data_IF_651401608887
#
_entry.id   IF_651401608887
#
_cell.length_a   1.000
_cell.length_b   1.000
_cell.length_c   1.000
_cell.angle_alpha   90.00
_cell.angle_beta   90.00
_cell.angle_gamma   90.00
#
_symmetry.space_group_name_H-M   'P 1'
#
loop_
_entity.id
_entity.type
_entity.pdbx_description
1 polymer ?
#
# COMPACT_ATOMS: atom_id res chain seq x y z
N UNK A 1 6.24 7.39 -13.92
CA UNK A 1 6.98 8.37 -13.05
C UNK A 1 7.59 7.89 -14.10
N UNK A 2 7.94 9.19 -14.95
CA UNK A 2 8.98 9.13 -15.78
C UNK A 2 10.05 10.28 -15.20
N UNK A 3 11.72 9.61 -14.41
CA UNK A 3 12.59 10.77 -14.03
C UNK A 3 12.73 11.67 -15.52
N UNK A 4 12.70 13.14 -15.24
CA UNK A 4 12.68 14.34 -15.86
C UNK A 4 14.32 13.84 -15.21
N UNK A 5 15.12 13.57 -16.13
CA UNK A 5 16.84 14.18 -16.17
C UNK A 5 16.51 15.42 -16.67
N UNK A 6 17.20 16.44 -15.35
CA UNK A 6 17.92 17.82 -15.46
C UNK A 6 18.70 17.95 -16.68
N UNK A 7 18.38 18.80 -17.88
CA UNK A 7 19.15 19.22 -18.73
C UNK A 7 20.73 20.14 -17.81
N UNK A 8 21.75 18.71 -18.13
CA UNK A 8 23.38 19.39 -17.71
C UNK A 8 23.08 20.43 -18.27
N UNK A 9 23.65 21.54 -17.52
CA UNK A 9 23.96 22.86 -18.39
C UNK A 9 25.56 22.59 -19.20
N UNK A 10 25.03 22.80 -20.56
CA UNK A 10 26.20 22.99 -21.20
C UNK A 10 26.52 23.97 -20.36
N UNK A 11 28.34 24.21 -20.71
CA UNK A 11 28.64 25.42 -19.97
C UNK A 11 29.09 25.43 -21.16
N UNK A 12 28.13 26.74 -22.08
CA UNK A 12 28.85 27.44 -23.12
C UNK A 12 30.61 27.86 -22.92
N UNK A 13 31.15 27.32 -23.51
CA UNK A 13 32.31 27.74 -23.34
C UNK A 13 32.52 29.14 -24.16
N UNK A 14 31.99 30.26 -23.63
CA UNK A 14 31.99 31.52 -24.18
C UNK A 14 33.75 31.81 -23.93
N UNK A 15 34.17 31.89 -24.76
CA UNK A 15 35.85 32.24 -24.70
C UNK A 15 35.87 33.98 -23.52
N UNK A 16 36.28 33.39 -22.44
CA UNK A 16 36.54 34.35 -21.82
C UNK A 16 37.52 35.46 -22.84
N UNK A 17 37.73 36.47 -23.39
CA UNK A 17 37.91 37.58 -23.70
C UNK A 17 38.94 38.10 -23.01
N UNK A 18 40.33 37.55 -22.72
CA UNK A 18 41.06 38.21 -21.54
C UNK A 18 41.06 39.72 -22.09
N UNK A 19 41.03 41.17 -21.11
CA UNK A 19 41.31 42.22 -21.73
C UNK A 19 42.05 42.20 -22.63
N UNK A 20 41.48 42.96 -23.76
CA UNK A 20 42.45 42.98 -24.80
C UNK A 20 42.10 44.76 -25.19
N UNK A 21 43.25 45.44 -24.06
CA UNK A 21 43.45 46.73 -24.45
C UNK A 21 43.42 47.02 -26.05
N UNK A 22 42.99 47.61 -26.67
CA UNK A 22 43.22 47.89 -28.21
C UNK A 22 44.73 48.57 -28.22
N UNK A 23 45.27 47.52 -29.22
CA UNK A 23 47.03 47.54 -29.54
C UNK A 23 47.15 49.44 -29.92
N UNK A 24 46.02 50.03 -30.33
CA UNK A 24 46.62 51.46 -31.05
C UNK A 24 45.84 52.36 -30.33
N UNK A 25 44.41 52.07 -30.06
CA UNK A 25 43.48 53.17 -28.94
C UNK A 25 43.93 53.31 -27.85
N UNK A 26 44.21 51.67 -27.06
CA UNK A 26 44.75 52.11 -25.77
C UNK A 26 43.22 51.74 -24.93
N UNK A 27 41.84 51.69 -25.73
CA UNK A 27 40.80 51.37 -24.97
C UNK A 27 40.22 49.73 -24.72
N UNK A 28 40.02 49.72 -23.93
CA UNK A 28 39.39 48.46 -23.27
C UNK A 28 38.50 47.94 -23.85
N UNK A 29 38.65 47.39 -25.03
CA UNK A 29 37.48 46.67 -25.80
C UNK A 29 36.93 45.49 -25.50
N UNK A 30 37.26 45.08 -24.90
CA UNK A 30 36.83 43.71 -24.15
C UNK A 30 35.65 43.83 -23.19
N UNK A 31 36.12 44.96 -22.50
CA UNK A 31 35.12 45.28 -21.50
C UNK A 31 33.83 46.62 -21.72
N UNK A 32 34.04 47.13 -22.58
CA UNK A 32 32.90 47.38 -23.65
C UNK A 32 32.17 46.57 -24.23
N UNK A 33 32.82 45.52 -24.70
CA UNK A 33 31.96 44.48 -25.27
C UNK A 33 30.91 43.63 -24.80
N UNK A 34 31.81 43.43 -23.24
CA UNK A 34 31.26 42.94 -22.10
C UNK A 34 30.21 43.68 -21.22
N UNK A 35 29.99 44.65 -21.70
CA UNK A 35 29.01 46.05 -20.80
C UNK A 35 27.66 45.66 -21.93
N UNK A 36 28.07 45.98 -23.12
CA UNK A 36 27.19 45.53 -24.27
C UNK A 36 26.66 44.88 -24.43
N UNK A 37 26.98 43.83 -24.02
CA UNK A 37 26.20 42.28 -23.84
C UNK A 37 25.42 41.84 -23.04
N UNK A 38 25.57 42.47 -21.89
CA UNK A 38 25.06 42.21 -20.10
C UNK A 38 23.78 43.04 -20.90
N UNK A 39 23.51 43.81 -21.45
CA UNK A 39 22.26 44.79 -21.40
C UNK A 39 21.76 43.93 -22.37
N UNK A 40 22.17 43.49 -23.62
CA UNK A 40 21.30 42.61 -24.42
C UNK A 40 21.24 40.96 -23.80
N UNK A 41 21.36 39.77 -22.89
CA UNK A 41 21.49 39.31 -22.18
C UNK A 41 20.03 39.39 -21.06
N UNK A 42 19.57 40.88 -20.50
CA UNK A 42 18.86 40.83 -19.83
C UNK A 42 17.63 40.22 -20.12
N UNK A 43 17.28 40.19 -21.59
CA UNK A 43 15.67 39.54 -21.82
C UNK A 43 16.25 37.69 -21.93
N UNK A 44 17.35 37.58 -21.94
CA UNK A 44 17.10 35.70 -21.93
C UNK A 44 17.35 35.45 -20.51
N UNK A 45 17.86 36.55 -19.20
CA UNK A 45 17.76 36.28 -17.96
C UNK A 45 16.59 36.47 -17.58
N UNK A 46 15.77 37.30 -17.95
CA UNK A 46 14.38 36.97 -17.72
C UNK A 46 13.72 35.84 -18.00
N UNK A 47 13.86 35.34 -19.21
CA UNK A 47 13.42 33.82 -19.63
C UNK A 47 13.56 32.86 -18.52
N UNK A 48 15.03 33.03 -17.94
CA UNK A 48 15.83 31.91 -17.60
C UNK A 48 14.57 31.85 -15.87
N UNK A 49 14.81 33.24 -15.45
CA UNK A 49 13.81 33.40 -14.10
C UNK A 49 12.54 32.84 -14.40
N UNK A 50 11.69 33.17 -15.08
CA UNK A 50 10.12 32.80 -15.23
C UNK A 50 10.79 31.33 -15.59
N UNK A 51 11.17 30.20 -16.56
CA UNK A 51 11.17 29.24 -16.64
C UNK A 51 11.52 28.57 -14.68
N UNK A 52 12.53 29.10 -14.53
CA UNK A 52 12.44 28.67 -12.73
C UNK A 52 11.46 28.97 -11.96
N UNK A 53 10.42 29.85 -12.10
CA UNK A 53 9.24 30.10 -11.54
C UNK A 53 8.31 28.97 -11.52
N UNK A 54 8.22 29.06 -13.16
CA UNK A 54 7.08 27.59 -13.39
C UNK A 54 7.58 26.42 -13.22
N UNK A 55 8.88 25.94 -12.96
CA UNK A 55 9.12 25.09 -12.39
C UNK A 55 9.08 24.92 -11.21
N UNK A 56 8.81 25.52 -10.26
CA UNK A 56 8.88 25.49 -8.61
C UNK A 56 7.11 25.42 -8.49
N UNK A 57 6.31 26.56 -9.53
CA UNK A 57 5.32 25.93 -9.21
C UNK A 57 4.61 24.83 -9.21
N UNK A 58 5.64 24.09 -10.64
CA UNK A 58 5.13 22.16 -11.06
C UNK A 58 5.39 21.79 -9.87
N UNK A 59 6.81 21.98 -9.11
CA UNK A 59 6.88 21.25 -7.94
C UNK A 59 6.17 21.57 -6.84
N UNK A 60 5.24 22.68 -6.67
CA UNK A 60 4.65 23.06 -5.52
C UNK A 60 3.40 22.18 -5.74
N UNK A 61 2.86 22.03 -7.32
CA UNK A 61 0.84 21.41 -7.46
C UNK A 61 1.90 19.99 -7.28
N UNK A 62 3.03 19.08 -7.33
CA UNK A 62 3.13 17.78 -6.99
C UNK A 62 3.02 17.59 -5.82
N UNK A 63 3.42 18.78 -4.38
CA UNK A 63 3.47 18.76 -3.78
C UNK A 63 1.86 18.84 -2.96
N UNK A 64 1.24 19.46 -3.63
CA UNK A 64 -0.20 19.38 -3.40
C UNK A 64 -1.26 18.05 -3.27
N UNK A 65 -0.65 17.69 -4.79
CA UNK A 65 -0.67 16.21 -5.34
C UNK A 65 -0.64 15.26 -4.49
N UNK A 66 0.61 15.32 -4.02
CA UNK A 66 1.08 14.47 -3.00
C UNK A 66 -0.08 14.43 -1.86
N UNK A 67 -0.02 15.39 -0.71
CA UNK A 67 -0.99 15.50 0.17
C UNK A 67 -2.52 15.39 -0.13
N UNK A 68 -3.05 15.60 -1.13
CA UNK A 68 -4.22 15.58 -1.72
C UNK A 68 -4.17 13.23 -1.73
N UNK A 69 -3.28 12.87 -2.50
CA UNK A 69 -3.23 11.57 -2.13
C UNK A 69 -3.36 11.02 -0.70
N UNK A 70 -2.61 11.56 -0.36
CA UNK A 70 -2.31 10.85 1.46
C UNK A 70 -4.18 11.46 2.12
N UNK A 71 -4.62 12.74 1.99
CA UNK A 71 -5.89 12.25 2.34
C UNK A 71 -6.84 11.68 1.80
N UNK A 72 -6.59 11.18 0.42
CA UNK A 72 -7.70 10.42 -0.27
C UNK A 72 -7.58 8.85 0.14
N UNK A 73 -6.64 8.67 0.93
CA UNK A 73 -6.16 7.59 1.63
C UNK A 73 -6.78 7.66 3.14
N UNK A 74 -6.47 8.66 4.04
CA UNK A 74 -7.01 9.05 5.21
C UNK A 74 -8.67 8.65 5.26
N UNK A 75 -9.24 9.17 3.54
CA UNK A 75 -10.75 9.14 3.46
C UNK A 75 -11.15 7.11 3.37
N UNK A 76 -10.26 6.73 2.25
CA UNK A 76 -10.55 5.32 2.30
C UNK A 76 -10.70 4.23 4.05
N UNK A 77 -9.73 4.78 4.65
CA UNK A 77 -9.41 4.18 5.82
C UNK A 77 -10.55 4.26 6.60
N UNK A 78 -11.50 5.60 6.95
CA UNK A 78 -13.15 5.43 7.27
C UNK A 78 -13.92 5.08 6.64
N UNK A 79 -13.77 4.81 5.55
CA UNK A 79 -14.93 3.96 5.35
C UNK A 79 -15.30 3.09 5.90
N UNK A 80 -16.27 2.56 5.97
CA UNK A 80 -17.25 1.16 6.95
C UNK A 80 -16.56 -0.20 6.79
N UNK A 81 -16.39 -0.29 6.42
CA UNK A 81 -15.26 -1.79 5.73
C UNK A 81 -13.96 -1.77 6.60
N UNK A 82 -13.32 -0.24 7.00
CA UNK A 82 -12.52 -0.35 7.95
C UNK A 82 -12.61 0.24 9.07
N UNK A 83 -13.98 0.67 9.11
CA UNK A 83 -13.69 1.36 10.52
C UNK A 83 -15.20 0.17 11.68
N UNK A 84 -15.95 -0.78 10.64
CA UNK A 84 -17.18 -1.25 11.04
C UNK A 84 -16.23 -2.82 11.59
N UNK A 85 -15.57 -2.50 12.70
CA UNK A 85 -15.14 -3.49 13.74
C UNK A 85 -15.56 -3.94 14.87
N UNK A 86 -16.08 -4.90 15.20
CA UNK A 86 -16.58 -5.50 16.74
C UNK A 86 -15.29 -5.86 17.47
N UNK A 87 -14.88 -5.62 18.92
CA UNK A 87 -14.78 -6.50 20.03
C UNK A 87 -15.22 -7.49 20.11
N UNK A 88 -14.99 -8.76 20.57
CA UNK A 88 -15.30 -10.10 21.31
C UNK A 88 -14.44 -10.14 22.38
N UNK A 89 -15.32 -10.05 23.64
CA UNK A 89 -14.64 -10.41 24.95
C UNK A 89 -15.50 -11.90 25.33
N UNK A 90 -14.83 -12.71 26.08
CA UNK A 90 -15.01 -13.44 26.51
C UNK A 90 -15.01 -13.69 28.25
N UNK A 91 -15.73 -14.02 29.21
CA UNK A 91 -15.59 -13.95 30.61
C UNK A 91 -14.71 -15.37 30.80
N UNK A 92 -14.28 -16.08 30.50
CA UNK A 92 -13.52 -17.22 30.50
C UNK A 92 -12.93 -17.66 29.35
N UNK A 93 -11.42 -17.01 28.57
CA UNK A 93 -10.60 -17.31 27.87
C UNK A 93 -9.75 -18.19 27.65
N UNK A 94 -10.03 -19.28 28.87
CA UNK A 94 -9.56 -20.43 29.03
C UNK A 94 -10.66 -21.35 28.45
N UNK A 95 -11.82 -21.30 29.07
CA UNK A 95 -12.78 -22.24 28.21
C UNK A 95 -12.75 -21.66 26.78
N UNK A 96 -13.37 -20.14 26.71
CA UNK A 96 -14.10 -19.79 25.04
C UNK A 96 -13.23 -19.21 24.79
N UNK A 97 -13.01 -18.78 23.63
CA UNK A 97 -12.16 -17.94 22.85
C UNK A 97 -13.05 -17.61 21.59
N UNK A 98 -13.13 -16.11 21.64
CA UNK A 98 -14.06 -15.51 20.62
C UNK A 98 -13.10 -14.46 19.42
N UNK A 99 -13.80 -14.37 18.38
CA UNK A 99 -13.64 -13.20 17.46
C UNK A 99 -14.64 -12.99 16.91
N UNK A 100 -14.83 -11.59 16.69
CA UNK A 100 -15.86 -10.89 16.10
C UNK A 100 -15.16 -10.48 14.58
N UNK A 101 -15.88 -10.67 13.52
CA UNK A 101 -16.38 -9.90 11.94
C UNK A 101 -16.90 -8.49 11.81
N UNK A 102 -16.97 -7.80 10.82
CA UNK A 102 -17.68 -6.92 10.71
C UNK A 102 -19.20 -6.94 10.42
N UNK A 103 -19.60 -8.42 10.37
CA UNK A 103 -20.87 -8.89 10.30
C UNK A 103 -21.59 -8.91 11.65
N UNK A 104 -21.21 -9.29 12.82
CA UNK A 104 -21.29 -9.75 13.79
C UNK A 104 -22.71 -8.83 14.23
N UNK A 105 -23.71 -8.61 15.35
CA UNK A 105 -24.69 -8.11 15.60
C UNK A 105 -23.97 -7.79 17.58
N UNK A 106 -23.40 -6.32 17.64
CA UNK A 106 -23.45 -5.88 19.55
C UNK A 106 -24.49 -6.65 19.93
N UNK A 107 -24.09 -7.06 20.84
CA UNK A 107 -25.00 -7.47 22.48
C UNK A 107 -24.30 -9.13 23.27
N UNK A 108 -24.70 -9.17 23.89
CA UNK A 108 -24.01 -10.51 25.08
C UNK A 108 -24.64 -11.56 24.42
N UNK A 109 -23.53 -12.69 24.82
CA UNK A 109 -24.47 -13.87 24.23
C UNK A 109 -23.95 -15.01 25.65
N UNK A 110 -24.38 -15.95 25.87
CA UNK A 110 -24.25 -17.21 26.61
C UNK A 110 -23.86 -18.19 25.88
N UNK A 111 -22.53 -18.63 26.34
CA UNK A 111 -22.00 -20.22 25.88
C UNK A 111 -21.85 -20.96 27.04
N UNK A 112 -22.27 -22.55 26.82
CA UNK A 112 -21.59 -23.63 27.43
C UNK A 112 -21.17 -24.85 26.56
N UNK A 113 -20.29 -24.82 27.23
CA UNK A 113 -19.20 -26.05 26.60
C UNK A 113 -19.40 -27.36 26.82
N UNK A 114 -20.09 -28.31 26.57
CA UNK A 114 -20.92 -29.80 27.24
C UNK A 114 -19.45 -31.01 27.20
N UNK A 115 -19.17 -31.06 25.87
CA UNK A 115 -18.01 -31.95 25.19
C UNK A 115 -17.55 -31.13 23.95
N UNK A 116 -16.13 -30.84 23.97
CA UNK A 116 -15.20 -30.77 22.47
C UNK A 116 -15.44 -31.85 21.74
N UNK A 117 -14.87 -31.41 20.69
CA UNK A 117 -15.04 -32.00 18.89
C UNK A 117 -13.51 -32.83 19.47
N UNK A 118 -13.36 -34.41 19.02
CA UNK A 118 -12.17 -35.12 18.93
C UNK A 118 -12.00 -35.62 17.49
N UNK A 119 -10.81 -35.36 17.21
CA UNK A 119 -10.59 -36.16 16.02
C UNK A 119 -10.50 -37.78 15.95
N UNK A 120 -10.69 -38.46 15.10
CA UNK A 120 -10.23 -39.81 14.98
C UNK A 120 -9.10 -40.40 14.81
N UNK A 121 -8.55 -41.20 15.73
CA UNK A 121 -7.12 -41.51 15.52
C UNK A 121 -6.85 -43.56 15.24
N UNK A 122 -6.14 -43.83 14.25
CA UNK A 122 -5.51 -45.07 13.92
C UNK A 122 -4.65 -44.92 13.69
N UNK A 123 -4.09 -46.37 14.06
CA UNK A 123 -2.53 -46.85 14.24
C UNK A 123 -2.49 -47.93 13.49
N UNK A 124 -1.25 -48.07 12.40
CA UNK A 124 -1.01 -49.34 11.86
C UNK A 124 -0.37 -50.19 12.84
N UNK A 125 -0.17 -51.73 12.37
CA UNK A 125 0.78 -52.54 12.73
C UNK A 125 2.35 -52.13 12.91
N UNK A 126 3.12 -52.88 14.00
CA UNK A 126 4.43 -52.33 13.54
C UNK A 126 5.19 -52.77 12.38
N UNK A 127 6.15 -51.50 12.09
CA UNK A 127 6.79 -51.99 11.14
C UNK A 127 8.25 -51.82 12.25
N UNK A 128 9.26 -52.89 11.64
CA UNK A 128 10.68 -52.75 12.22
C UNK A 128 11.65 -51.43 12.10
N UNK A 129 11.23 -50.28 11.09
CA UNK A 129 12.01 -49.10 10.05
C UNK A 129 11.03 -48.17 9.29
N UNK A 130 10.99 -47.01 9.77
CA UNK A 130 10.33 -46.29 8.85
C UNK A 130 10.68 -46.52 7.54
N UNK A 131 11.67 -47.09 6.72
CA UNK A 131 11.92 -47.75 5.74
C UNK A 131 11.45 -49.22 5.49
N UNK A 132 10.67 -49.09 6.00
CA UNK A 132 9.79 -51.07 6.08
C UNK A 132 9.29 -50.86 4.33
N UNK A 133 9.03 -51.30 3.26
CA UNK A 133 9.05 -51.87 2.28
C UNK A 133 7.51 -52.66 2.27
N UNK A 134 6.46 -52.05 1.75
CA UNK A 134 5.42 -52.67 1.28
C UNK A 134 4.81 -52.99 -0.24
N UNK A 135 4.15 -54.01 -0.37
CA UNK A 135 3.42 -54.04 -2.10
C UNK A 135 3.11 -52.69 -2.55
N UNK A 136 3.39 -52.48 -3.78
CA UNK A 136 2.63 -51.36 -4.37
C UNK A 136 0.62 -51.71 -4.66
N UNK A 137 0.45 -50.92 -4.83
CA UNK A 137 -0.97 -50.86 -4.90
C UNK A 137 -2.08 -50.04 -4.36
N UNK A 138 -2.78 -50.37 -4.06
CA UNK A 138 -3.59 -48.49 -4.12
C UNK A 138 -4.15 -48.45 -2.14
N UNK A 139 -4.29 -47.03 -1.57
CA UNK A 139 -4.80 -46.73 -0.42
C UNK A 139 -5.67 -46.20 -0.74
N UNK A 140 -7.24 -46.52 -0.42
CA UNK A 140 -8.18 -45.38 -0.40
C UNK A 140 -8.79 -45.07 0.57
N UNK A 141 -8.44 -44.10 1.09
CA UNK A 141 -8.77 -42.84 2.16
C UNK A 141 -10.44 -42.39 2.35
N UNK A 142 -11.21 -42.86 3.22
CA UNK A 142 -12.67 -42.39 3.15
C UNK A 142 -12.91 -41.18 4.62
N UNK A 143 -13.58 -40.12 4.54
CA UNK A 143 -13.66 -39.56 5.36
C UNK A 143 -14.57 -38.73 5.10
N UNK A 144 -16.39 -39.24 6.09
CA UNK A 144 -17.76 -38.84 5.73
C UNK A 144 -17.97 -38.67 3.84
N UNK A 145 -18.57 -37.65 3.66
CA UNK A 145 -18.00 -38.14 1.67
C UNK A 145 -17.30 -37.70 1.20
N UNK A 146 -15.81 -37.48 1.99
CA UNK A 146 -14.47 -37.32 0.87
C UNK A 146 -14.04 -38.54 0.81
N UNK A 147 -13.46 -38.83 -0.24
CA UNK A 147 -12.94 -40.37 -1.02
C UNK A 147 -11.76 -40.20 -1.54
N UNK A 148 -10.35 -40.14 -1.26
CA UNK A 148 -9.07 -39.95 -1.77
C UNK A 148 -8.44 -41.20 -1.94
N UNK A 149 -7.79 -41.64 -3.53
CA UNK A 149 -7.47 -43.11 -3.38
C UNK A 149 -5.92 -42.24 -3.78
N UNK A 150 -4.74 -43.11 -3.25
CA UNK A 150 -3.31 -42.61 -2.73
C UNK A 150 -2.74 -43.97 -3.45
N UNK A 151 -1.54 -44.00 -5.00
CA UNK A 151 -1.42 -44.98 -5.61
C UNK A 151 -0.19 -45.18 -4.57
N UNK A 152 0.14 -46.15 -4.60
CA UNK A 152 1.66 -46.64 -4.24
C UNK A 152 2.17 -47.46 -5.02
N UNK A 153 3.49 -46.95 -5.61
CA UNK A 153 4.27 -47.24 -6.13
C UNK A 153 5.78 -47.56 -5.95
N UNK A 154 6.56 -47.78 -7.08
CA UNK A 154 8.04 -48.48 -6.51
C UNK A 154 9.14 -47.02 -5.77
N UNK A 155 8.11 -45.99 -6.05
CA UNK A 155 8.63 -44.63 -5.45
C UNK A 155 8.67 -44.22 -4.06
N UNK A 156 7.34 -44.51 -3.85
CA UNK A 156 6.71 -44.62 -2.28
C UNK A 156 6.37 -45.02 -1.59
N UNK A 157 6.70 -46.42 -1.70
CA UNK A 157 6.37 -48.18 -0.98
C UNK A 157 6.65 -48.26 0.22
N UNK A 158 7.16 -47.40 0.92
CA UNK A 158 7.92 -47.37 2.36
C UNK A 158 7.17 -46.99 3.31
N UNK A 159 7.50 -47.20 4.24
CA UNK A 159 6.56 -46.49 5.33
C UNK A 159 6.44 -45.15 5.84
N UNK A 160 7.55 -44.29 5.12
CA UNK A 160 7.73 -43.22 5.47
C UNK A 160 7.16 -42.13 4.21
N UNK A 161 7.27 -42.98 2.79
CA UNK A 161 6.96 -42.45 1.86
C UNK A 161 5.26 -43.13 1.70
N UNK A 162 4.72 -43.93 2.13
CA UNK A 162 3.17 -43.67 2.16
C UNK A 162 2.82 -42.83 2.95
N UNK A 163 3.30 -41.91 4.22
CA UNK A 163 2.78 -41.39 4.78
C UNK A 163 2.86 -39.78 4.03
N UNK A 164 3.79 -39.83 3.55
CA UNK A 164 4.19 -38.60 2.93
C UNK A 164 3.46 -38.21 1.36
N UNK A 165 2.94 -39.96 0.98
CA UNK A 165 2.05 -40.04 -0.23
C UNK A 165 0.69 -39.79 0.02
N UNK A 166 0.50 -39.78 1.61
CA UNK A 166 -1.28 -39.61 2.54
C UNK A 166 -1.09 -38.63 2.42
N UNK A 167 -0.30 -37.34 2.82
CA UNK A 167 0.03 -36.13 3.30
C UNK A 167 -0.26 -35.28 2.09
N UNK A 168 0.33 -35.79 1.14
CA UNK A 168 0.08 -34.72 -0.37
C UNK A 168 -1.20 -35.17 -0.62
N UNK A 169 -1.90 -36.10 -0.74
CA UNK A 169 -3.17 -36.50 -1.59
C UNK A 169 -4.28 -35.86 -0.59
N UNK A 170 -4.26 -36.24 0.68
CA UNK A 170 -5.17 -36.43 1.29
C UNK A 170 -5.71 -34.99 2.50
N UNK A 171 -6.23 -33.91 1.87
CA UNK A 171 -6.17 -32.55 2.92
C UNK A 171 -7.70 -33.13 4.17
N UNK A 172 -7.87 -34.07 4.77
CA UNK A 172 -8.81 -34.24 5.49
C UNK A 172 -8.51 -35.57 6.54
N UNK A 173 -7.11 -36.03 6.26
CA UNK A 173 -6.56 -36.87 7.11
C UNK A 173 -5.05 -36.37 7.43
N UNK A 174 -4.27 -36.53 8.28
CA UNK A 174 -3.36 -36.18 8.30
C UNK A 174 -2.08 -37.81 9.04
N UNK A 175 -1.08 -37.57 8.55
CA UNK A 175 -0.43 -39.07 8.60
C UNK A 175 0.71 -39.10 8.98
N UNK A 176 1.09 -39.75 10.69
CA UNK A 176 2.37 -39.82 11.53
C UNK A 176 2.93 -40.68 11.55
N UNK A 177 4.21 -40.67 11.68
CA UNK A 177 4.59 -42.41 12.08
C UNK A 177 5.10 -41.68 13.50
N UNK A 178 5.23 -42.81 14.59
CA UNK A 178 5.36 -43.25 15.74
C UNK A 178 6.08 -43.74 16.37
N UNK A 179 7.04 -43.69 16.60
CA UNK A 179 7.80 -45.26 17.60
C UNK A 179 7.18 -45.01 18.75
N UNK A 180 7.01 -46.21 19.23
CA UNK A 180 6.46 -46.83 20.88
C UNK A 180 7.46 -48.02 21.44
N UNK A 181 8.74 -47.59 21.00
CA UNK A 181 9.43 -48.26 21.64
C UNK A 181 10.28 -49.83 20.88
N UNK A 182 8.93 -50.58 20.69
CA UNK A 182 9.30 -51.75 19.63
C UNK A 182 9.29 -51.52 18.33
N UNK A 183 8.71 -50.27 17.28
CA UNK A 183 8.97 -50.49 16.22
C UNK A 183 8.39 -49.04 16.18
N UNK A 184 7.81 -48.97 14.49
CA UNK A 184 7.17 -47.76 14.04
C UNK A 184 5.74 -48.09 13.35
N UNK A 185 4.93 -47.11 14.12
CA UNK A 185 3.64 -47.05 13.32
C UNK A 185 2.94 -45.95 12.29
N UNK A 186 2.42 -46.38 11.39
CA UNK A 186 1.83 -45.16 10.40
C UNK A 186 0.41 -45.14 11.89
N UNK A 187 0.03 -43.73 11.96
CA UNK A 187 -0.93 -43.17 12.58
C UNK A 187 -1.48 -42.14 11.66
N UNK A 188 -2.82 -42.10 11.57
CA UNK A 188 -3.82 -41.25 11.01
C UNK A 188 -5.12 -40.49 11.51
N UNK A 189 -4.79 -39.19 11.67
CA UNK A 189 -6.02 -38.39 12.29
C UNK A 189 -7.26 -38.25 11.47
N UNK A 190 -8.11 -38.57 11.60
CA UNK A 190 -9.03 -37.64 10.66
C UNK A 190 -8.86 -36.11 11.07
N UNK A 191 -9.57 -35.00 10.03
CA UNK A 191 -9.23 -33.48 10.03
C UNK A 191 -11.15 -33.17 9.76
N UNK A 192 -11.22 -32.69 10.50
CA UNK A 192 -12.64 -32.59 10.55
C UNK A 192 -13.94 -33.99 10.18
N UNK A 193 -14.93 -33.41 9.54
CA UNK A 193 -15.69 -34.61 9.66
C UNK A 193 -16.96 -34.60 10.75
N UNK A 194 -18.30 -35.41 10.54
CA UNK A 194 -18.85 -35.71 11.82
C UNK A 194 -18.92 -36.64 12.61
N UNK A 195 -19.27 -37.07 13.49
CA UNK A 195 -19.41 -38.37 14.68
C UNK A 195 -19.95 -39.75 14.05
N UNK A 196 -21.27 -39.32 13.12
CA UNK A 196 -21.97 -40.24 12.19
C UNK A 196 -20.94 -40.76 10.80
N UNK A 197 -20.01 -40.13 10.77
CA UNK A 197 -19.25 -40.54 9.49
C UNK A 197 -17.89 -40.74 9.41
N UNK A 198 -17.26 -41.95 10.48
CA UNK A 198 -15.94 -42.60 10.72
C UNK A 198 -15.51 -42.52 9.02
N UNK A 199 -14.02 -42.66 9.79
CA UNK A 199 -13.04 -43.17 9.00
C UNK A 199 -12.84 -44.29 8.27
N UNK A 200 -12.84 -44.83 7.10
CA UNK A 200 -12.59 -46.01 6.69
C UNK A 200 -11.24 -45.87 5.99
N UNK A 201 -10.63 -46.82 5.93
CA UNK A 201 -9.67 -47.01 4.77
C UNK A 201 -9.83 -48.55 4.15
N UNK A 202 -9.84 -48.82 3.05
CA UNK A 202 -9.81 -49.84 1.88
C UNK A 202 -8.42 -49.59 0.90
N UNK A 203 -8.13 -50.90 0.66
CA UNK A 203 -6.63 -51.21 -0.09
C UNK A 203 -6.86 -52.17 -0.64
N UNK A 204 -6.13 -51.93 -2.11
CA UNK A 204 -6.11 -53.04 -2.57
C UNK A 204 -4.63 -52.97 -3.34
N UNK A 205 -4.06 -54.39 -3.01
CA UNK A 205 -2.79 -54.90 -3.00
C UNK A 205 -2.45 -55.73 -4.23
N UNK A 206 -1.20 -55.40 -5.01
CA UNK A 206 -1.17 -55.98 -6.27
C UNK A 206 -0.21 -57.28 -6.09
N UNK A 207 -0.13 -57.64 -4.67
CA UNK A 207 0.45 -58.28 -4.49
C UNK A 207 2.59 -58.70 -4.55
N UNK A 208 3.15 -59.53 -4.22
CA UNK A 208 4.50 -59.56 -4.29
C UNK A 208 5.26 -60.25 -2.60
N UNK A 209 6.40 -59.52 -2.95
CA UNK A 209 7.11 -60.72 -1.31
C UNK A 209 7.54 -59.53 -0.41
N UNK A 210 7.02 -58.57 -0.91
CA UNK A 210 6.60 -57.12 0.32
C UNK A 210 5.60 -57.31 1.72
N UNK A 211 5.73 -56.46 2.33
CA UNK A 211 4.76 -56.79 3.34
C UNK A 211 3.81 -56.02 2.88
N UNK A 212 1.89 -57.05 2.95
CA UNK A 212 0.78 -56.20 2.16
C UNK A 212 0.52 -54.92 2.94
N UNK A 213 -0.31 -54.24 1.85
CA UNK A 213 -0.75 -52.92 2.09
C UNK A 213 -1.90 -53.37 3.21
N UNK A 214 -2.25 -54.67 3.29
CA UNK A 214 -3.89 -54.97 4.31
C UNK A 214 -3.18 -54.02 5.84
N UNK A 215 -2.10 -54.17 6.35
CA UNK A 215 -1.66 -53.24 7.24
C UNK A 215 -2.05 -51.76 7.79
N UNK A 216 -2.71 -51.45 6.63
CA UNK A 216 -3.19 -49.79 7.08
C UNK A 216 -4.66 -50.34 6.47
N UNK A 217 -5.52 -51.02 5.98
CA UNK A 217 -7.04 -50.79 6.40
C UNK A 217 -7.25 -50.61 7.31
N UNK A 218 -8.60 -50.57 7.39
CA UNK A 218 -9.77 -49.76 8.55
C UNK A 218 -11.26 -49.91 8.29
N UNK A 219 -11.97 -51.25 8.52
CA UNK A 219 -13.35 -51.00 9.04
C UNK A 219 -14.07 -50.83 10.13
N UNK A 220 -14.39 -49.04 10.30
CA UNK A 220 -15.34 -48.93 11.12
C UNK A 220 -16.24 -49.70 11.92
N UNK A 221 -16.50 -50.43 11.22
CA UNK A 221 -17.11 -51.93 11.74
C UNK A 221 -16.47 -52.93 12.70
N UNK A 222 -15.06 -53.06 12.44
CA UNK A 222 -14.04 -53.85 12.94
C UNK A 222 -13.06 -53.13 13.33
N UNK A 223 -13.53 -52.13 14.45
CA UNK A 223 -12.22 -51.15 14.94
C UNK A 223 -11.08 -51.95 15.69
N UNK A 224 -11.25 -52.76 16.01
CA UNK A 224 -9.70 -53.59 16.78
C UNK A 224 -9.75 -54.94 16.41
N UNK A 225 -9.57 -55.24 14.86
CA UNK A 225 -8.91 -56.67 14.46
C UNK A 225 -8.10 -57.43 15.34
N UNK A 226 -8.67 -58.63 15.88
CA UNK A 226 -7.94 -59.70 16.85
C UNK A 226 -6.98 -60.47 16.29
N UNK A 227 -7.21 -60.55 14.78
CA UNK A 227 -6.19 -61.19 13.58
C UNK A 227 -4.96 -60.55 13.28
N UNK A 228 -4.51 -59.19 13.97
CA UNK A 228 -3.72 -58.61 13.86
C UNK A 228 -3.67 -57.90 11.90
N UNK A 229 -4.73 -57.97 11.47
CA UNK A 229 -5.39 -57.39 9.97
C UNK A 229 -5.44 -55.97 10.20
N UNK A 230 -4.80 -55.20 9.38
CA UNK A 230 -5.34 -53.47 9.34
C UNK A 230 -5.09 -52.58 10.48
N UNK A 231 -5.71 -51.65 10.69
CA UNK A 231 -5.34 -50.50 11.41
C UNK A 231 -6.10 -50.67 12.67
N UNK A 232 -5.81 -50.52 14.05
CA UNK A 232 -6.59 -50.26 15.39
C UNK A 232 -7.13 -49.35 15.67
N UNK A 233 -8.13 -49.07 16.08
CA UNK A 233 -8.37 -47.37 16.48
C UNK A 233 -7.83 -47.40 18.07
N UNK A 234 -7.46 -46.02 17.78
CA UNK A 234 -6.68 -45.28 19.23
C UNK A 234 -7.95 -44.25 19.93
N UNK A 235 -8.49 -43.64 19.32
CA UNK A 235 -9.94 -42.36 19.71
C UNK A 235 -10.78 -43.03 18.46
N UNK A 236 -12.15 -42.75 19.21
CA UNK A 236 -13.63 -42.19 18.77
C UNK A 236 -13.37 -41.06 18.04
N UNK A 237 -13.97 -40.69 16.91
CA UNK A 237 -14.29 -39.39 16.52
C UNK A 237 -15.44 -38.90 17.58
N UNK A 238 -15.31 -37.60 18.31
CA UNK A 238 -16.66 -37.05 18.46
C UNK A 238 -16.89 -35.82 18.27
N UNK A 239 -17.97 -35.05 18.28
CA UNK A 239 -18.50 -34.19 17.74
C UNK A 239 -18.43 -33.20 19.01
N UNK A 240 -18.22 -31.83 19.09
CA UNK A 240 -18.38 -30.96 20.29
C UNK A 240 -19.71 -30.31 20.23
N UNK A 241 -20.18 -30.12 21.40
CA UNK A 241 -21.80 -30.16 21.72
C UNK A 241 -22.03 -29.17 22.43
N UNK A 242 -22.53 -27.97 22.46
CA UNK A 242 -22.28 -26.50 23.25
C UNK A 242 -23.37 -26.03 23.04
N UNK A 243 -24.21 -24.83 23.94
CA UNK A 243 -25.16 -23.95 23.37
C UNK A 243 -24.68 -22.80 23.50
N UNK A 244 -25.52 -22.20 22.65
CA UNK A 244 -25.64 -20.58 22.43
C UNK A 244 -26.76 -19.69 22.96
N UNK A 245 -27.01 -19.20 23.98
CA UNK A 245 -28.27 -18.81 24.74
C UNK A 245 -29.52 -19.87 25.09
N UNK A 246 -28.49 -20.77 24.95
CA UNK A 246 -29.86 -22.08 25.43
C UNK A 246 -29.77 -22.85 24.66
N UNK A 247 -30.02 -22.55 23.43
CA UNK A 247 -29.95 -23.59 22.06
C UNK A 247 -28.93 -24.67 21.45
N UNK A 248 -29.24 -25.65 21.84
CA UNK A 248 -28.03 -26.97 21.25
C UNK A 248 -27.27 -26.70 20.34
N UNK A 249 -26.23 -26.72 20.17
CA UNK A 249 -25.47 -26.81 18.87
C UNK A 249 -24.78 -27.61 18.77
N UNK A 250 -24.07 -28.65 17.85
CA UNK A 250 -23.00 -29.49 17.11
C UNK A 250 -22.21 -28.78 16.56
N UNK A 251 -20.88 -29.81 16.44
CA UNK A 251 -19.78 -28.81 15.69
C UNK A 251 -18.90 -30.30 15.86
N UNK A 252 -18.36 -30.54 14.09
CA UNK A 252 -17.83 -31.82 14.14
C UNK A 252 -15.89 -30.73 14.42
N UNK A 253 -15.70 -29.54 14.79
CA UNK A 253 -14.44 -29.18 15.46
C UNK A 253 -14.42 -28.22 16.42
N UNK A 254 -13.60 -27.70 16.93
CA UNK A 254 -13.46 -27.00 18.09
C UNK A 254 -13.79 -25.69 17.64
N UNK A 255 -13.03 -25.06 16.50
CA UNK A 255 -13.36 -23.69 15.80
C UNK A 255 -14.66 -23.53 14.99
N UNK A 256 -15.86 -23.03 15.49
CA UNK A 256 -17.13 -22.96 15.06
C UNK A 256 -16.94 -21.31 14.74
N UNK A 257 -17.32 -21.46 13.14
CA UNK A 257 -17.99 -20.23 12.49
C UNK A 257 -19.00 -19.83 12.07
N UNK A 258 -20.29 -20.87 12.77
CA UNK A 258 -21.51 -20.96 11.50
C UNK A 258 -22.32 -20.35 12.79
N UNK A 259 -21.98 -21.00 14.09
CA UNK A 259 -22.79 -20.72 15.07
C UNK A 259 -23.80 -19.46 15.06
N UNK A 260 -23.08 -18.18 15.23
CA UNK A 260 -23.45 -17.27 15.02
C UNK A 260 -22.73 -16.14 13.85
N UNK A 261 -23.81 -15.35 13.07
CA UNK A 261 -23.14 -15.06 12.17
C UNK A 261 -22.13 -13.52 12.20
N UNK A 262 -21.15 -13.63 11.59
CA UNK A 262 -19.33 -12.77 12.24
C UNK A 262 -18.93 -12.48 13.76
N UNK A 263 -19.47 -14.17 14.52
CA UNK A 263 -18.58 -14.79 15.03
C UNK A 263 -17.69 -15.80 15.17
N UNK A 264 -16.57 -16.00 15.25
CA UNK A 264 -15.90 -16.80 15.34
C UNK A 264 -15.71 -17.66 16.83
N UNK A 265 -15.73 -18.90 17.10
CA UNK A 265 -15.94 -19.34 18.85
C UNK A 265 -15.03 -20.60 18.75
N UNK A 266 -13.56 -20.36 19.51
CA UNK A 266 -12.74 -21.79 19.47
C UNK A 266 -13.20 -22.13 20.69
N UNK A 267 -13.44 -23.59 20.40
CA UNK A 267 -13.95 -24.27 22.44
C UNK A 267 -12.45 -24.88 22.82
N UNK A 268 -12.13 -24.64 23.73
CA UNK A 268 -11.54 -24.83 24.47
C UNK A 268 -10.95 -25.72 25.25
N UNK A 269 -11.95 -25.38 26.19
CA UNK A 269 -12.65 -26.55 27.26
C UNK A 269 -14.10 -26.57 27.48
N UNK A 270 -14.62 -27.62 28.26
CA UNK A 270 -15.98 -27.95 28.98
C UNK A 270 -16.13 -26.72 30.27
N UNK A 271 -17.31 -26.22 29.83
CA UNK A 271 -16.92 -25.13 31.23
C UNK A 271 -18.16 -26.08 32.54
N UNK A 272 -18.29 -27.05 32.82
CA UNK A 272 -19.02 -27.67 33.78
C UNK A 272 -20.38 -27.11 34.00
N UNK A 273 -21.22 -26.98 32.88
CA UNK A 273 -22.75 -26.49 33.03
C UNK A 273 -22.33 -24.78 33.39
N UNK A 274 -21.50 -24.31 34.08
CA UNK A 274 -21.45 -22.85 34.02
C UNK A 274 -21.65 -22.38 32.35
N UNK A 275 -22.17 -20.84 32.35
CA UNK A 275 -22.53 -20.14 31.44
C UNK A 275 -21.08 -19.18 31.28
N UNK A 276 -20.43 -18.79 30.33
CA UNK A 276 -19.28 -17.70 29.75
C UNK A 276 -20.29 -16.98 28.75
N UNK A 277 -20.03 -15.22 29.07
CA UNK A 277 -20.46 -14.92 28.61
C UNK A 277 -19.78 -14.09 27.78
N UNK A 278 -20.33 -13.56 26.83
CA UNK A 278 -19.28 -13.03 25.17
C UNK A 278 -20.18 -11.81 24.99
N UNK A 279 -19.43 -10.70 25.06
CA UNK A 279 -19.50 -9.65 24.73
C UNK A 279 -18.95 -8.91 23.71
N UNK A 280 -19.83 -8.69 22.96
CA UNK A 280 -19.42 -8.41 20.79
C UNK A 280 -20.19 -6.53 21.11
N UNK A 281 -18.79 -5.14 21.57
CA UNK A 281 -19.32 -4.14 21.20
C UNK A 281 -18.77 -3.59 19.76
N UNK A 282 -19.05 -3.07 19.91
CA UNK A 282 -18.71 -1.86 18.82
C UNK A 282 -17.17 -1.24 18.73
N UNK A 283 -16.28 -1.43 18.26
CA UNK A 283 -14.87 -1.17 18.66
C UNK A 283 -14.67 0.59 18.16
N UNK A 284 -15.32 1.47 19.13
CA UNK A 284 -15.27 3.03 18.95
C UNK A 284 -13.88 3.30 18.70
N UNK A 285 -12.87 2.89 19.62
CA UNK A 285 -11.26 3.36 19.18
C UNK A 285 -10.79 3.24 18.03
N UNK A 286 -10.50 2.32 17.39
CA UNK A 286 -10.30 2.15 16.12
C UNK A 286 -10.88 3.22 15.18
N UNK A 287 -12.23 3.32 15.38
CA UNK A 287 -13.18 4.29 14.82
C UNK A 287 -12.62 5.71 14.80
N UNK A 288 -12.27 6.09 16.27
CA UNK A 288 -11.63 7.13 16.87
C UNK A 288 -10.84 7.57 16.64
N UNK A 289 -9.55 6.62 16.54
CA UNK A 289 -7.50 6.75 15.50
C UNK A 289 -8.60 6.80 14.36
N UNK A 290 -9.01 6.47 13.54
CA UNK A 290 -9.16 6.76 11.76
C UNK A 290 -9.18 7.66 11.44
N UNK A 291 -10.31 8.48 12.41
CA UNK A 291 -11.20 9.78 12.27
C UNK A 291 -10.31 10.67 12.65
N UNK A 292 -9.55 10.32 13.62
CA UNK A 292 -8.54 11.93 14.47
C UNK A 292 -7.50 11.46 13.17
N UNK A 293 -6.72 10.36 12.64
CA UNK A 293 -5.90 10.56 11.40
C UNK A 293 -6.37 11.55 10.34
N UNK A 294 -7.70 11.03 9.43
CA UNK A 294 -8.20 12.04 8.72
C UNK A 294 -8.12 13.22 8.99
N UNK A 295 -8.74 13.83 9.85
CA UNK A 295 -9.01 14.98 10.11
C UNK A 295 -7.35 15.93 10.81
N UNK A 296 -6.37 14.76 11.23
CA UNK A 296 -4.80 15.39 10.91
C UNK A 296 -4.57 15.96 9.18
N UNK A 297 -4.86 14.87 8.88
CA UNK A 297 -4.27 14.89 7.72
C UNK A 297 -5.05 15.88 7.00
N UNK A 298 -6.36 16.22 7.02
CA UNK A 298 -7.49 17.23 6.22
C UNK A 298 -6.50 18.82 6.95
N UNK A 299 -6.11 18.73 8.11
CA UNK A 299 -5.85 20.01 8.97
C UNK A 299 -4.27 20.33 7.71
N UNK A 300 -3.35 19.47 7.48
CA UNK A 300 -2.52 19.56 7.29
C UNK A 300 -2.61 19.63 5.82
N UNK A 301 -3.21 18.83 4.81
CA UNK A 301 -3.66 19.45 4.08
C UNK A 301 -3.84 20.48 3.56
N UNK A 302 -4.95 20.98 4.01
CA UNK A 302 -5.38 22.77 4.18
C UNK A 302 -4.56 23.75 4.53
N UNK A 303 -3.64 23.65 5.83
CA UNK A 303 -2.61 24.68 6.35
C UNK A 303 -1.34 24.66 5.24
N UNK A 304 -0.64 23.61 4.23
CA UNK A 304 -0.32 23.55 3.33
C UNK A 304 -0.14 24.32 2.11
N UNK A 305 -2.00 23.97 1.77
CA UNK A 305 -2.33 24.71 0.74
C UNK A 305 -2.24 25.85 1.14
N UNK A 306 -2.84 26.83 1.93
CA UNK A 306 -2.62 28.23 2.44
C UNK A 306 -1.07 28.77 2.29
N UNK A 307 -0.55 27.81 2.89
CA UNK A 307 1.09 28.49 2.82
C UNK A 307 1.64 28.84 1.53
N UNK A 308 0.99 27.77 0.56
CA UNK A 308 1.77 27.91 -0.46
C UNK A 308 1.25 28.96 -1.27
N UNK A 309 0.13 29.74 -1.05
CA UNK A 309 -0.67 31.06 -1.08
C UNK A 309 -0.14 32.19 -0.37
N UNK A 310 0.38 31.80 0.40
CA UNK A 310 1.24 33.14 1.12
C UNK A 310 2.01 34.20 0.15
N UNK A 311 2.79 34.94 0.88
CA UNK A 311 3.38 36.66 0.41
C UNK A 311 4.93 35.67 -0.06
N UNK A 312 5.46 36.24 -1.15
CA UNK A 312 6.80 35.39 -1.49
C UNK A 312 6.68 33.59 -1.81
N UNK A 313 5.73 33.08 -1.33
CA UNK A 313 5.60 31.17 -1.91
C UNK A 313 5.19 31.07 -3.61
N UNK A 314 5.63 30.20 -3.94
CA UNK A 314 5.50 30.07 -5.60
C UNK A 314 3.90 30.21 -5.81
N UNK A 315 2.71 29.91 -5.49
CA UNK A 315 1.62 29.74 -5.50
C UNK A 315 0.54 31.00 -5.48
N UNK A 316 1.38 32.05 -4.99
CA UNK A 316 0.76 33.35 -4.69
C UNK A 316 -0.22 33.84 -5.84
N UNK A 317 -1.32 34.02 -5.10
CA UNK A 317 -2.63 34.12 -5.98
C UNK A 317 -2.52 33.19 -6.69
N UNK A 318 -2.76 32.43 -6.83
CA UNK A 318 -2.93 31.32 -7.85
C UNK A 318 -4.78 30.83 -7.30
N UNK A 319 -5.53 31.44 -8.39
CA UNK A 319 -6.74 31.07 -8.36
C UNK A 319 -7.74 29.33 -7.83
N UNK A 320 -6.59 28.69 -8.51
CA UNK A 320 -6.95 27.14 -8.45
C UNK A 320 -6.33 26.65 -7.05
N UNK A 321 -5.60 27.02 -6.14
CA UNK A 321 -5.61 26.69 -5.44
C UNK A 321 -6.60 27.30 -3.99
N UNK A 322 -7.12 28.86 -4.22
CA UNK A 322 -7.88 29.08 -3.69
C UNK A 322 -9.45 27.65 -3.84
N UNK A 323 -9.62 27.70 -5.45
CA UNK A 323 -10.68 26.75 -5.63
C UNK A 323 -10.77 25.24 -4.40
N UNK A 324 -9.21 24.80 -4.80
CA UNK A 324 -9.33 23.54 -4.05
C UNK A 324 -9.34 23.82 -2.57
N UNK A 325 -9.13 25.03 -1.84
CA UNK A 325 -9.23 25.41 -0.51
C UNK A 325 -10.94 25.45 -0.32
N UNK A 326 -11.74 26.13 -0.86
CA UNK A 326 -13.38 26.12 -0.77
C UNK A 326 -14.03 25.04 -1.29
N UNK A 327 -13.43 23.96 -2.25
CA UNK A 327 -14.06 22.66 -2.38
C UNK A 327 -13.43 21.88 -1.02
N UNK A 328 -12.42 21.66 -0.49
CA UNK A 328 -12.10 21.12 0.32
C UNK A 328 -13.32 21.67 2.05
N UNK A 329 -13.24 23.00 1.90
CA UNK A 329 -14.64 23.36 2.78
C UNK A 329 -15.76 23.30 2.67
N UNK A 330 -16.19 23.53 1.38
CA UNK A 330 -17.43 23.53 1.13
C UNK A 330 -18.41 21.86 1.19
N UNK A 331 -17.46 20.76 1.29
CA UNK A 331 -17.80 19.50 1.48
C UNK A 331 -18.48 18.95 3.09
N UNK A 332 -17.81 20.03 4.12
CA UNK A 332 -18.75 19.74 4.62
C UNK A 332 -19.61 20.65 5.61
N UNK A 333 -20.03 21.86 4.68
CA UNK A 333 -20.91 22.68 4.40
C UNK A 333 -22.41 22.52 3.83
N UNK A 334 -22.34 21.42 2.98
CA UNK A 334 -22.86 21.14 2.04
C UNK A 334 -23.86 19.41 2.55
N UNK A 335 -24.04 18.86 3.64
CA UNK A 335 -25.28 18.23 3.91
C UNK A 335 -26.21 19.11 4.77
N UNK A 336 -27.08 19.14 3.63
CA UNK A 336 -28.30 19.89 3.86
C UNK A 336 -29.88 19.48 5.08
N UNK A 337 -29.27 18.45 5.97
CA UNK A 337 -29.87 17.90 7.17
C UNK A 337 -28.64 18.00 8.03
N UNK A 338 -29.99 18.55 9.03
CA UNK A 338 -29.09 18.91 10.25
C UNK A 338 -28.72 17.65 11.42
N UNK A 339 -30.08 16.92 10.89
CA UNK A 339 -29.87 15.41 11.64
C UNK A 339 -28.71 14.28 11.42
N UNK A 340 -28.60 14.41 9.44
CA UNK A 340 -27.36 13.99 8.96
C UNK A 340 -26.08 14.51 9.19
N UNK A 341 -25.75 15.65 9.85
CA UNK A 341 -24.71 16.69 9.53
C UNK A 341 -23.97 15.86 10.37
N UNK A 342 -22.40 15.56 9.76
CA UNK A 342 -21.60 15.37 10.57
C UNK A 342 -20.74 15.83 11.81
N UNK A 343 -21.27 17.16 12.45
CA UNK A 343 -21.35 17.94 13.68
C UNK A 343 -22.35 16.66 14.70
N UNK A 344 -23.24 16.29 14.55
CA UNK A 344 -23.81 15.28 15.04
C UNK A 344 -23.11 14.21 15.34
N UNK A 345 -21.87 13.78 14.70
CA UNK A 345 -21.21 13.01 15.05
C UNK A 345 -19.95 13.10 15.63
N UNK A 346 -19.82 14.23 16.17
CA UNK A 346 -18.51 14.72 17.10
C UNK A 346 -17.85 15.78 15.92
N UNK A 347 -17.93 15.81 14.67
CA UNK A 347 -16.93 16.59 13.82
C UNK A 347 -17.56 18.17 13.71
N UNK A 348 -16.58 18.65 13.64
CA UNK A 348 -16.85 20.06 13.97
C UNK A 348 -15.78 20.47 12.82
N UNK A 349 -16.55 21.80 11.90
CA UNK A 349 -15.82 22.10 11.07
C UNK A 349 -15.22 23.50 11.99
N UNK A 350 -14.55 24.30 12.06
CA UNK A 350 -14.18 25.88 12.44
C UNK A 350 -14.22 27.00 11.39
N UNK A 351 -13.89 28.17 12.10
CA UNK A 351 -14.09 29.27 10.92
C UNK A 351 -13.30 29.20 10.03
N UNK A 352 -12.03 28.69 10.69
CA UNK A 352 -10.73 29.18 9.64
C UNK A 352 -10.60 28.03 8.71
N UNK A 353 -12.00 26.94 8.98
CA UNK A 353 -11.96 25.86 8.01
C UNK A 353 -11.14 25.06 8.18
N UNK A 354 -10.69 24.27 9.56
CA UNK A 354 -9.91 23.55 10.12
C UNK A 354 -11.05 22.54 10.50
N UNK A 355 -10.84 21.08 10.88
CA UNK A 355 -11.79 20.28 11.07
C UNK A 355 -11.30 20.02 13.09
N UNK A 356 -12.32 19.86 13.93
CA UNK A 356 -11.78 19.15 14.75
C UNK A 356 -13.17 17.80 15.56
N UNK A 357 -12.15 17.05 16.18
CA UNK A 357 -13.09 16.24 16.67
C UNK A 357 -13.36 16.33 18.29
N UNK A 358 -14.64 15.67 18.73
CA UNK A 358 -15.10 15.62 20.29
C UNK A 358 -15.22 13.36 19.95
N UNK A 359 -14.39 13.07 20.16
CA UNK A 359 -14.27 11.61 20.29
C UNK A 359 -15.19 10.96 21.46
N UNK A 360 -15.68 11.71 22.69
CA UNK A 360 -16.45 11.67 23.68
C UNK A 360 -18.43 11.51 22.38
N UNK A 361 -18.95 12.65 21.85
CA UNK A 361 -20.07 13.23 20.94
C UNK A 361 -19.71 11.24 20.02
N UNK A 362 -18.35 11.18 18.90
CA UNK A 362 -18.22 10.20 18.63
C UNK A 362 -18.79 9.03 18.66
N UNK A 363 -18.10 8.69 20.14
CA UNK A 363 -18.29 7.17 20.69
C UNK A 363 -19.92 7.08 21.24
N UNK A 364 -20.51 7.73 21.67
CA UNK A 364 -21.90 7.96 22.15
C UNK A 364 -22.64 7.72 21.12
N UNK A 365 -21.99 8.42 19.46
CA UNK A 365 -23.01 8.28 18.45
C UNK A 365 -23.03 6.83 17.41
N UNK A 366 -21.58 6.39 17.90
CA UNK A 366 -21.38 4.90 17.22
C UNK A 366 -22.40 3.68 17.90
N UNK A 367 -22.24 4.28 19.65
CA UNK A 367 -22.94 3.23 20.06
C UNK A 367 -24.11 2.82 20.31
N UNK A 368 -24.68 4.48 19.85
CA UNK A 368 -26.56 4.76 19.87
C UNK A 368 -26.64 4.50 18.49
N UNK A 369 -26.06 4.20 17.76
CA UNK A 369 -26.38 3.83 15.76
C UNK A 369 -25.58 3.69 14.61
N UNK A 370 -24.64 2.41 15.02
CA UNK A 370 -23.71 2.57 14.76
C UNK A 370 -23.99 2.52 13.08
N UNK A 371 -25.07 1.93 12.67
CA UNK A 371 -25.37 1.81 10.84
C UNK A 371 -25.56 3.64 10.53
N UNK A 372 -26.49 4.34 10.98
CA UNK A 372 -26.81 5.87 10.87
C UNK A 372 -25.31 6.03 10.89
N UNK A 373 -23.66 6.17 11.77
CA UNK A 373 -22.93 6.79 11.67
C UNK A 373 -22.36 6.66 10.27
N UNK A 374 -22.02 5.48 9.61
CA UNK A 374 -21.00 4.85 9.10
C UNK A 374 -22.00 5.11 7.36
N UNK A 375 -22.78 5.32 7.73
CA UNK A 375 -24.11 5.74 6.74
C UNK A 375 -23.23 7.30 6.21
N UNK A 376 -23.32 8.02 7.21
CA UNK A 376 -22.93 9.31 6.81
C UNK A 376 -21.75 9.58 6.35
N UNK A 377 -20.73 8.72 7.24
CA UNK A 377 -19.27 9.19 7.24
C UNK A 377 -18.66 8.32 5.75
N UNK A 378 -19.32 7.25 4.93
CA UNK A 378 -19.44 6.72 3.41
C UNK A 378 -19.73 7.49 2.61
N UNK A 379 -20.94 8.40 2.49
CA UNK A 379 -21.56 9.80 1.99
C UNK A 379 -20.69 10.71 1.95
N UNK A 380 -20.10 10.77 2.91
CA UNK A 380 -18.90 12.37 3.10
C UNK A 380 -17.57 11.51 2.53
N UNK A 381 -17.15 10.24 2.62
CA UNK A 381 -15.85 9.91 2.19
C UNK A 381 -15.69 10.09 0.92
N UNK A 382 -17.31 9.33 0.19
CA UNK A 382 -17.27 8.78 -0.94
C UNK A 382 -17.52 10.33 -2.04
N UNK A 383 -18.26 11.26 -1.75
CA UNK A 383 -18.57 13.05 -1.94
C UNK A 383 -17.14 13.25 -1.82
N UNK A 384 -16.19 13.45 -0.94
CA UNK A 384 -15.27 14.14 -0.98
C UNK A 384 -13.78 13.10 -1.94
N UNK A 385 -13.71 12.24 -1.52
CA UNK A 385 -12.81 11.48 -2.53
C UNK A 385 -12.54 11.53 -3.73
N UNK A 386 -13.94 11.57 -4.61
CA UNK A 386 -14.01 11.90 -5.81
C UNK A 386 -14.18 13.39 -6.50
N UNK A 387 -14.50 14.43 -5.37
CA UNK A 387 -13.75 15.88 -5.24
C UNK A 387 -12.21 15.82 -5.63
N UNK A 388 -11.48 15.26 -4.55
CA UNK A 388 -10.30 15.18 -5.09
C UNK A 388 -9.71 14.50 -6.12
N UNK A 389 -10.42 13.53 -6.43
CA UNK A 389 -10.01 12.56 -7.70
C UNK A 389 -10.18 13.68 -9.07
N UNK A 390 -11.12 14.22 -9.11
CA UNK A 390 -11.33 15.20 -9.83
C UNK A 390 -10.04 16.50 -10.07
N UNK A 391 -9.89 17.02 -8.47
CA UNK A 391 -8.67 18.00 -8.64
C UNK A 391 -7.20 17.34 -9.36
N UNK A 392 -7.03 15.94 -8.70
CA UNK A 392 -5.85 15.36 -9.03
C UNK A 392 -5.96 15.13 -10.69
N UNK A 393 -6.91 14.51 -11.19
CA UNK A 393 -6.87 13.97 -12.63
C UNK A 393 -7.09 15.33 -14.07
N UNK A 394 -7.82 16.13 -13.67
CA UNK A 394 -8.39 17.51 -13.69
C UNK A 394 -7.33 18.60 -13.93
N UNK A 395 -7.55 18.93 -12.79
CA UNK A 395 -7.25 20.40 -11.85
C UNK A 395 -5.62 20.65 -12.79
N UNK A 396 -5.03 19.66 -11.70
CA UNK A 396 -3.39 19.59 -11.49
C UNK A 396 -2.95 18.83 -12.61
N UNK A 397 -3.75 18.01 -13.47
CA UNK A 397 -2.88 17.52 -14.57
C UNK A 397 -2.62 18.71 -15.47
N UNK A 398 -4.01 19.65 -15.76
CA UNK A 398 -4.21 20.92 -16.99
C UNK A 398 -3.39 22.26 -16.52
N UNK A 399 -3.18 22.01 -15.45
CA UNK A 399 -2.11 23.39 -14.96
C UNK A 399 -1.12 23.18 -15.15
N UNK A 400 -0.51 21.53 -14.64
CA UNK A 400 0.86 20.84 -15.37
C UNK A 400 1.51 21.22 -16.73
N UNK A 401 0.47 20.27 -17.58
CA UNK A 401 0.23 20.51 -19.07
C UNK A 401 0.60 22.15 -19.39
N UNK A 402 -0.04 22.79 -18.79
CA UNK A 402 -0.01 24.45 -19.63
C UNK A 402 1.24 24.99 -18.89
N UNK A 403 1.83 24.72 -17.89
CA UNK A 403 3.35 25.25 -17.41
C UNK A 403 4.41 24.46 -18.19
N UNK A 404 4.10 23.20 -18.11
CA UNK A 404 4.80 22.56 -19.32
C UNK A 404 5.23 23.10 -20.90
N UNK A 405 3.93 23.39 -21.33
CA UNK A 405 4.36 24.01 -22.67
C UNK A 405 4.66 25.55 -22.48
N UNK A 406 4.35 26.35 -21.58
CA UNK A 406 5.18 27.69 -21.46
C UNK A 406 6.11 27.66 -21.44
N UNK A 407 6.97 26.58 -20.08
CA UNK A 407 8.25 26.38 -20.38
C UNK A 407 8.97 26.08 -21.56
N UNK A 408 8.77 25.00 -22.40
CA UNK A 408 8.81 24.50 -23.48
C UNK A 408 8.94 25.97 -24.40
N UNK A 409 7.92 26.53 -24.67
CA UNK A 409 7.87 27.74 -25.75
C UNK A 409 8.93 28.95 -25.17
N UNK A 410 8.95 29.16 -23.56
CA UNK A 410 10.16 30.24 -23.24
C UNK A 410 11.80 29.25 -23.52
N UNK A 411 11.75 28.20 -23.69
CA UNK A 411 13.01 27.13 -23.73
C UNK A 411 13.60 27.29 -25.03
N UNK A 412 12.50 26.84 -26.39
CA UNK A 412 12.58 27.54 -27.54
C UNK A 412 12.85 29.01 -27.86
N UNK A 413 12.50 29.97 -27.03
CA UNK A 413 12.58 31.32 -27.56
C UNK A 413 14.13 31.57 -26.70
N UNK A 414 15.00 30.96 -25.59
CA UNK A 414 15.83 31.24 -25.45
C UNK A 414 17.18 30.42 -26.21
N UNK A 415 17.02 29.22 -26.75
CA UNK A 415 18.09 28.95 -27.74
C UNK A 415 17.93 30.00 -28.98
N UNK A 416 16.70 30.19 -29.46
CA UNK A 416 16.53 31.45 -30.69
C UNK A 416 17.44 32.83 -30.25
N UNK A 417 17.41 33.23 -28.70
CA UNK A 417 17.83 34.24 -28.50
C UNK A 417 19.92 34.29 -28.29
N UNK A 418 19.79 33.03 -27.68
CA UNK A 418 21.20 32.60 -27.62
C UNK A 418 21.89 32.65 -28.86
N UNK A 419 21.61 32.12 -30.18
CA UNK A 419 21.92 32.71 -31.28
C UNK A 419 22.49 33.92 -31.63
N UNK A 420 21.27 35.14 -31.36
CA UNK A 420 20.94 36.17 -31.96
C UNK A 420 21.96 36.77 -30.90
N UNK A 421 22.63 36.36 -29.58
CA UNK A 421 23.32 36.79 -28.71
C UNK A 421 24.60 36.74 -29.10
N UNK A 422 25.03 35.48 -29.44
CA UNK A 422 26.31 35.17 -30.37
C UNK A 422 26.60 35.73 -31.31
N UNK A 423 25.87 35.91 -32.61
CA UNK A 423 25.95 37.20 -33.23
C UNK A 423 26.26 38.45 -33.38
N UNK A 424 25.41 39.28 -32.24
CA UNK A 424 25.73 40.27 -31.79
C UNK A 424 27.19 40.85 -30.80
N UNK A 425 27.85 39.62 -30.45
CA UNK A 425 28.59 39.25 -30.04
C UNK A 425 29.77 39.22 -30.93
N UNK A 426 30.31 38.75 -32.04
CA UNK A 426 30.88 38.55 -32.98
C UNK A 426 30.71 39.88 -34.09
N UNK A 427 29.68 40.30 -34.04
CA UNK A 427 29.48 41.87 -34.95
C UNK A 427 30.08 42.89 -33.88
N UNK A 428 29.98 42.60 -33.24
CA UNK A 428 30.60 43.54 -31.71
C UNK A 428 32.48 43.72 -31.95
N UNK A 429 32.76 42.29 -31.82
CA UNK A 429 33.74 42.29 -32.14
C UNK A 429 34.37 42.47 -33.02
N UNK A 430 34.35 42.23 -34.25
CA UNK A 430 34.33 43.09 -35.88
C UNK A 430 34.39 44.34 -35.72
N UNK A 431 33.41 44.67 -35.57
CA UNK A 431 33.29 46.43 -35.25
C UNK A 431 34.50 47.15 -34.23
N UNK A 432 34.66 46.49 -33.41
CA UNK A 432 35.90 46.97 -32.69
C UNK A 432 37.08 46.35 -33.18
N UNK A 433 37.54 45.73 -33.55
CA UNK A 433 38.46 44.93 -34.29
C UNK A 433 39.07 45.84 -35.60
N UNK A 434 38.05 46.11 -36.66
CA UNK A 434 37.75 47.13 -38.00
C UNK A 434 38.36 48.87 -37.17
N UNK A 435 37.65 48.89 -36.34
CA UNK A 435 37.94 50.60 -35.54
C UNK A 435 39.32 50.52 -34.84
N UNK A 436 40.10 49.33 -34.45
CA UNK A 436 41.17 49.72 -34.13
C UNK A 436 42.34 49.52 -35.52
N UNK A 437 41.63 48.69 -36.28
CA UNK A 437 42.67 48.59 -37.72
C UNK A 437 42.48 50.25 -38.47
N UNK A 438 41.43 51.00 -38.26
CA UNK A 438 41.65 52.12 -38.89
C UNK A 438 42.37 53.16 -38.08
N UNK A 439 42.35 53.40 -36.85
CA UNK A 439 43.12 54.03 -35.89
C UNK A 439 44.63 53.50 -35.76
N UNK A 440 44.91 52.34 -36.03
CA UNK A 440 46.85 51.77 -36.47
C UNK A 440 46.73 52.52 -37.77
N UNK A 441 45.74 52.38 -39.05
CA UNK A 441 46.46 53.17 -40.34
C UNK A 441 46.50 55.05 -39.47
N UNK A 442 45.74 55.45 -38.96
CA UNK A 442 45.68 57.05 -39.11
C UNK A 442 46.82 57.46 -38.09
N UNK A 443 47.54 56.03 -37.33
CA UNK A 443 48.91 56.61 -36.64
C UNK A 443 49.53 57.00 -37.35
N UNK A 444 50.01 55.62 -38.47
CA UNK A 444 50.71 55.40 -39.14
C UNK A 444 51.01 56.59 -40.10
N UNK A 445 50.18 57.06 -41.12
CA UNK A 445 49.48 58.46 -41.25
C UNK A 445 50.09 59.30 -40.94
N UNK A 446 49.97 59.62 -39.94
CA UNK A 446 50.71 60.74 -38.59
C UNK A 446 51.77 60.73 -38.54
N UNK A 447 52.47 59.25 -38.42
CA UNK A 447 53.91 59.32 -38.04
C UNK A 447 54.69 59.92 -39.27
N UNK A 448 53.86 59.12 -40.28
CA UNK A 448 54.79 59.21 -42.06
C UNK A 448 54.51 61.03 -42.16
N UNK A 449 53.50 61.80 -42.12
CA UNK A 449 53.75 62.90 -42.04
C UNK A 449 54.37 63.56 -40.92
N UNK A 450 54.56 63.74 -39.73
CA UNK A 450 55.53 64.04 -38.92
C UNK A 450 56.37 63.78 -39.42
N UNK A 451 57.22 62.66 -40.16
CA UNK A 451 58.43 62.50 -40.58
C UNK A 451 59.17 63.35 -41.69
N UNK A 452 57.93 63.68 -42.27
CA UNK A 452 57.78 64.60 -43.99
C UNK A 452 58.18 65.88 -43.25
N UNK A 453 57.66 66.46 -42.58
CA UNK A 453 57.38 67.87 -41.77
C UNK A 453 58.86 67.60 -41.32
N UNK A 454 59.68 67.32 -40.14
CA UNK A 454 60.83 66.97 -39.49
C UNK A 454 61.84 66.99 -40.90
N UNK A 455 61.55 66.17 -42.17
CA UNK A 455 63.09 66.09 -43.05
C UNK A 455 62.76 67.31 -43.83
N UNK A 456 61.31 67.99 -43.77
CA UNK A 456 61.47 69.59 -44.48
C UNK A 456 61.89 70.50 -43.55
N UNK A 457 62.16 70.73 -41.55
CA UNK A 457 62.99 71.85 -41.04
C UNK A 457 64.40 71.53 -41.08
N UNK A 458 65.01 69.87 -41.45
CA UNK A 458 66.36 70.24 -41.57
C UNK A 458 67.05 70.38 -42.79
N UNK A 459 65.95 71.16 -44.11
CA UNK A 459 67.09 71.93 -44.93
C UNK A 459 67.30 72.89 -45.07
N UNK A 460 67.03 74.05 -43.78
CA UNK A 460 67.54 75.69 -43.66
C UNK A 460 68.75 75.80 -42.81
#
# INVERSE_FOLDING_TARGET
MAAITSPTGTTSSGGTITSSVGPFSGINTGDIINKLMSIEQQPYDKLTTKIQTDQTEISSFGQIASNLTSLKTALTNIQSKNLNTYTAASSDTGSVKVTADSTVNAGQYSIKVYQLAQSEKLYSQSATSVSAVYNSGTITVKNGSHSTTINISTSNKTLSGIRDAINSAATDVSATIISDGSGYRLMLNSVGGTSSSPLSVSVSDTGGNAKSLSAFSFDPANPNPTDGSGMTLLQYRQDAKFSVDGFQLTSSTNKVTNALSGLSIDLLNTTSNRAVTISVDANSISSSANMTTFIDTYNSTLASLKQLRTAGQPLQYDSTVSSMIDTMRNVFSSSGDPSNSVASYGIMHNKDGTLAIDTTKMDTAIRRNMGAFYKAINSLSSSFSARITNILTNTITAKDDTLNTQIKQMTDKQTSMQEILDLKRAAYVKKFSDMEASIGQMQSQSSSLSNLTSSTSSTK
#
